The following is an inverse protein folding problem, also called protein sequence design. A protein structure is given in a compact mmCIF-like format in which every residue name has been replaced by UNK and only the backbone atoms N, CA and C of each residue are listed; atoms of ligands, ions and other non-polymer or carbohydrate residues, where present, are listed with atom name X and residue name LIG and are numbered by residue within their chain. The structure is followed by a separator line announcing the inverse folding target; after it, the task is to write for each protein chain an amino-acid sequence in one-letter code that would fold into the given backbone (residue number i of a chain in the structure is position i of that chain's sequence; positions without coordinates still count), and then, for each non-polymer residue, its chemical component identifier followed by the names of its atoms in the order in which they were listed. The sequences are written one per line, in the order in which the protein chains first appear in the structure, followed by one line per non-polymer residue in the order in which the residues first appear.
data_IF_931364906674
#
_entry.id   IF_931364906674
#
_cell.length_a   1.000
_cell.length_b   1.000
_cell.length_c   1.000
_cell.angle_alpha   90.00
_cell.angle_beta   90.00
_cell.angle_gamma   90.00
#
_symmetry.space_group_name_H-M   'P 1'
#
loop_
_entity.id
_entity.type
_entity.pdbx_description
1 polymer ?
#
# COMPACT_ATOMS: atom_id res chain seq x y z
N UNK A 1 13.18 0.05 3.45
CA UNK A 1 11.65 -0.55 3.61
C UNK A 1 11.06 -0.12 3.47
N UNK A 2 10.26 1.19 3.02
CA UNK A 2 9.26 1.51 2.00
C UNK A 2 9.30 1.66 0.82
N UNK A 3 10.00 1.39 0.42
CA UNK A 3 10.79 0.85 -1.23
C UNK A 3 10.23 -0.55 -1.59
N UNK A 4 10.92 -1.42 -0.56
CA UNK A 4 10.41 -2.93 -0.27
C UNK A 4 8.60 -3.14 -0.14
N UNK A 5 7.92 -2.17 0.48
CA UNK A 5 6.81 -2.45 0.82
C UNK A 5 5.92 -1.61 -0.32
N UNK A 6 6.40 -0.77 -1.63
CA UNK A 6 6.01 -0.13 -2.42
C UNK A 6 6.02 -1.49 -3.69
N UNK A 7 7.24 -2.14 -4.05
CA UNK A 7 7.02 -3.49 -4.55
C UNK A 7 6.42 -4.28 -4.24
N UNK A 8 6.10 -4.75 -3.50
CA UNK A 8 5.06 -5.83 -2.30
C UNK A 8 3.54 -5.57 -2.70
N UNK A 9 3.41 -4.02 -2.46
CA UNK A 9 2.12 -3.49 -2.83
C UNK A 9 2.13 -3.69 -4.54
N UNK A 10 2.92 -3.84 -5.51
CA UNK A 10 2.72 -3.78 -6.73
C UNK A 10 2.22 -5.50 -6.99
N UNK A 11 3.28 -6.40 -5.99
CA UNK A 11 3.08 -7.85 -6.03
C UNK A 11 1.16 -8.02 -5.89
N UNK A 12 1.21 -7.90 -4.35
CA UNK A 12 -0.09 -7.63 -4.20
C UNK A 12 -1.09 -7.47 -4.73
N UNK A 13 -1.13 -6.69 -5.63
CA UNK A 13 -2.46 -6.54 -6.84
C UNK A 13 -2.53 -7.50 -7.80
N UNK A 14 -1.51 -7.70 -8.13
CA UNK A 14 -1.72 -9.52 -8.74
C UNK A 14 -2.25 -10.81 -8.28
N UNK A 15 -1.94 -10.54 -6.77
CA UNK A 15 -1.65 -12.05 -6.11
C UNK A 15 -2.70 -11.90 -5.26
N UNK A 16 -3.23 -10.82 -4.34
CA UNK A 16 -3.76 -10.22 -3.05
C UNK A 16 -5.17 -9.81 -3.47
N UNK A 17 -5.18 -8.85 -4.40
CA UNK A 17 -5.90 -8.17 -4.67
C UNK A 17 -5.88 -6.58 -4.60
N UNK A 18 -6.65 -5.74 -5.20
CA UNK A 18 -6.35 -4.16 -5.07
C UNK A 18 -6.36 -3.29 -3.88
N UNK A 19 -7.07 -4.27 -3.04
CA UNK A 19 -7.40 -3.53 -1.56
C UNK A 19 -6.17 -3.46 -0.73
N UNK A 20 -5.31 -4.90 -1.08
CA UNK A 20 -3.85 -5.45 -0.25
C UNK A 20 -3.08 -4.37 -0.78
N UNK A 21 -2.97 -3.91 -2.11
CA UNK A 21 -1.81 -3.15 -2.65
C UNK A 21 -2.19 -2.04 -2.24
N UNK A 22 -3.30 -1.08 -2.49
CA UNK A 22 -3.79 -0.31 -1.58
C UNK A 22 -3.16 0.36 -0.54
N UNK A 23 -3.64 -0.92 0.93
CA UNK A 23 -3.10 -0.85 2.54
C UNK A 23 -1.86 -1.12 2.27
N UNK A 24 -0.97 -1.61 1.44
CA UNK A 24 0.34 -1.51 1.21
C UNK A 24 0.93 0.06 0.48
N UNK A 25 0.81 0.33 0.14
CA UNK A 25 1.09 2.07 -0.12
C UNK A 25 0.95 2.74 1.23
N UNK A 26 -0.32 2.29 1.34
CA UNK A 26 -0.69 3.39 3.08
C UNK A 26 0.43 2.86 3.57
N UNK A 27 0.78 2.09 4.17
CA UNK A 27 2.44 1.48 4.93
C UNK A 27 2.80 1.75 4.69
N UNK A 28 3.37 1.99 3.33
CA UNK A 28 4.62 2.48 2.99
C UNK A 28 5.14 4.04 3.17
N UNK A 29 3.72 4.67 3.22
CA UNK A 29 3.49 6.45 3.88
C UNK A 29 4.07 6.10 5.31
N UNK A 30 2.84 5.35 6.29
CA UNK A 30 3.50 5.21 7.51
C UNK A 30 4.87 5.04 8.22
N UNK A 31 5.69 4.19 7.28
CA UNK A 31 7.08 3.92 7.80
C UNK A 31 8.57 4.81 6.93
N UNK A 32 7.32 5.76 6.05
CA UNK A 32 8.41 6.90 5.92
C UNK A 32 8.03 8.22 6.27
N UNK A 33 6.59 8.40 7.05
CA UNK A 33 6.80 9.47 7.28
C UNK A 33 5.77 10.46 6.66
N UNK A 34 5.61 10.11 5.14
CA UNK A 34 5.38 10.84 4.31
C UNK A 34 5.06 10.22 2.94
N UNK A 35 3.98 10.70 2.22
CA UNK A 35 4.02 9.85 1.04
C UNK A 35 4.87 9.73 -0.07
N UNK A 36 5.63 9.36 -0.89
CA UNK A 36 6.95 9.36 -2.06
C UNK A 36 6.17 9.91 -3.08
N UNK A 37 5.88 11.39 -3.51
CA UNK A 37 5.34 11.81 -4.57
C UNK A 37 6.01 12.16 -5.91
N UNK A 38 6.33 10.75 -6.62
CA UNK A 38 6.80 10.82 -7.72
C UNK A 38 7.47 9.54 -8.92
N UNK A 39 7.34 8.62 -7.48
CA UNK A 39 7.82 7.41 -8.40
C UNK A 39 6.51 7.06 -9.54
N UNK A 40 6.87 6.70 -10.87
CA UNK A 40 6.10 6.27 -11.48
C UNK A 40 5.43 5.08 -11.34
N UNK A 41 5.96 4.33 -10.52
CA UNK A 41 5.48 2.64 -10.35
C UNK A 41 4.61 2.63 -8.99
N UNK A 42 4.87 3.94 -8.14
CA UNK A 42 3.94 3.57 -7.16
C UNK A 42 2.06 4.53 -7.61
N UNK A 43 2.61 5.56 -8.55
CA UNK A 43 1.78 6.00 -9.13
C UNK A 43 0.76 5.01 -10.13
N UNK A 44 1.46 3.89 -10.40
CA UNK A 44 0.65 3.34 -11.69
C UNK A 44 -0.02 2.35 -11.28
N UNK A 45 0.87 1.33 -9.87
CA UNK A 45 0.51 0.57 -8.61
C UNK A 45 -1.23 1.53 -8.08
N UNK A 46 -1.21 2.22 -7.83
CA UNK A 46 -1.87 3.38 -6.82
C UNK A 46 -3.26 3.34 -7.61
N UNK A 47 -3.03 3.98 -9.43
CA UNK A 47 -4.23 4.08 -10.01
C UNK A 47 -4.53 2.67 -10.36
N UNK A 48 -4.17 1.57 -10.99
CA UNK A 48 -4.87 0.25 -10.75
C UNK A 48 -5.44 -0.32 -10.03
N UNK A 49 -4.59 -0.47 -8.55
CA UNK A 49 -5.59 -0.22 -7.28
C UNK A 49 -6.75 0.37 -7.24
N UNK A 50 -7.00 1.64 -7.44
CA UNK A 50 -7.97 2.39 -7.83
C UNK A 50 -9.49 2.11 -8.63
N UNK A 51 -8.42 1.72 -9.72
CA UNK A 51 -9.56 1.18 -10.95
C UNK A 51 -10.05 -0.18 -10.73
N UNK A 52 -8.93 -0.84 -10.11
CA UNK A 52 -9.68 -2.59 -9.96
C UNK A 52 -10.63 -2.24 -8.64
N UNK A 53 -10.31 -1.94 -7.41
CA UNK A 53 -10.99 -1.54 -6.18
C UNK A 53 -12.41 -0.56 -6.23
N UNK A 54 -12.05 0.33 -6.54
CA UNK A 54 -13.07 1.71 -6.70
C UNK A 54 -12.21 2.37 -5.96
N UNK A 55 -12.72 3.89 -6.39
CA UNK A 55 -12.35 5.03 -5.41
C UNK A 55 -12.22 5.39 -3.60
N UNK A 56 -13.43 4.49 -3.13
CA UNK A 56 -13.66 4.61 -1.80
C UNK A 56 -13.17 3.74 -1.91
N UNK A 57 -13.14 2.23 -2.23
CA UNK A 57 -12.51 1.29 -0.88
C UNK A 57 -11.28 1.11 -1.08
N UNK A 58 -10.36 1.54 -2.61
CA UNK A 58 -9.02 2.43 -2.24
C UNK A 58 -8.53 3.32 -1.54
N UNK A 59 -9.60 4.29 -0.88
CA UNK A 59 -8.95 5.47 -0.33
C UNK A 59 -9.15 5.34 0.88
N UNK A 60 -10.05 4.17 1.49
CA UNK A 60 -10.01 3.73 3.03
C UNK A 60 -9.20 2.79 3.21
N UNK A 61 -8.84 1.80 1.90
CA UNK A 61 -7.83 0.54 3.00
C UNK A 61 -5.92 1.69 2.74
N UNK A 62 -5.87 2.61 1.74
CA UNK A 62 -4.81 3.74 1.68
C UNK A 62 -5.18 4.07 2.98
N UNK A 63 -5.92 4.61 3.39
CA UNK A 63 -5.78 5.68 4.25
C UNK A 63 -5.28 4.39 5.82
N UNK A 64 -6.28 3.29 5.87
CA UNK A 64 -5.84 2.49 7.24
C UNK A 64 -4.32 2.09 7.37
N UNK A 65 -3.58 1.47 6.08
CA UNK A 65 -2.61 1.80 6.22
C UNK A 65 -1.58 2.92 6.63
N UNK A 66 -2.33 4.34 6.32
CA UNK A 66 -1.46 5.02 6.36
C UNK A 66 -1.38 5.79 7.95
N UNK A 67 -2.46 5.31 8.46
CA UNK A 67 -2.66 5.61 10.09
C UNK A 67 -2.05 4.90 10.87
N UNK A 68 -1.25 3.63 10.08
CA UNK A 68 -0.36 2.40 11.33
C UNK A 68 0.73 3.22 11.83
N UNK A 69 1.06 2.71 12.93
CA UNK A 69 2.52 2.78 13.52
C UNK A 69 3.36 1.62 13.30
N UNK A 70 4.99 2.43 13.26
CA UNK A 70 5.59 1.65 12.69
C UNK A 70 5.36 0.31 12.64
N UNK A 71 5.63 0.14 14.11
CA UNK A 71 4.98 -1.30 14.32
C UNK A 71 3.85 -2.39 13.87
N UNK A 72 2.97 -1.70 13.65
CA UNK A 72 1.71 -2.09 13.46
C UNK A 72 1.91 -2.38 11.52
N UNK A 73 2.69 -1.53 11.18
CA UNK A 73 3.48 -1.66 9.80
C UNK A 73 4.36 -2.61 9.02
N UNK A 74 4.98 -3.34 10.45
CA UNK A 74 6.17 -3.84 10.00
C UNK A 74 4.81 -5.03 9.98
N UNK A 75 3.89 -5.76 11.01
CA UNK A 75 3.63 -6.36 11.38
C UNK A 75 2.15 -6.93 10.24
N UNK A 76 2.00 -6.13 9.50
CA UNK A 76 1.17 -6.00 8.05
C UNK A 76 2.12 -6.79 7.09
N UNK A 77 3.40 -7.00 6.84
CA UNK A 77 4.33 -7.59 5.85
C UNK A 77 4.43 -8.22 6.37
N UNK A 78 4.31 -9.16 7.12
CA UNK A 78 4.80 -10.84 7.54
C UNK A 78 3.15 -11.10 8.15
N UNK A 79 2.14 -11.30 7.74
CA UNK A 79 1.10 -12.23 8.30
C UNK A 79 1.97 -13.61 8.30
N UNK A 80 1.55 -13.80 9.76
CA UNK A 80 2.00 -15.40 9.84
C UNK A 80 2.09 -16.63 8.50
N UNK A 81 2.86 -17.21 8.60
CA UNK A 81 2.69 -18.40 7.74
C UNK A 81 1.81 -19.69 8.75
#
# INVERSE_FOLDING_TARGET
LAGAVEGLAGAALLTDGAERAALLLGVAVALRGTALTGDPDVARVAAAARDLAGAQAFAQAYARGAAMTPDQALATLHPDR
#
